data_IF_019196092649
#
_entry.id   IF_019196092649
#
_cell.length_a   1.000
_cell.length_b   1.000
_cell.length_c   1.000
_cell.angle_alpha   90.00
_cell.angle_beta   90.00
_cell.angle_gamma   90.00
#
_symmetry.space_group_name_H-M   'P 1'
#
loop_
_entity.id
_entity.type
_entity.pdbx_description
1 polymer ?
#
# COMPACT_ATOMS: atom_id res chain seq x y z
N UNK A 1 -19.16 -22.36 -11.29
CA UNK A 1 -20.32 -22.38 -12.53
C UNK A 1 -21.25 -21.58 -12.21
N UNK A 2 -21.89 -20.88 -12.93
CA UNK A 2 -23.16 -19.49 -12.68
C UNK A 2 -24.84 -20.77 -12.18
N UNK A 3 -25.45 -19.49 -11.16
CA UNK A 3 -26.76 -19.78 -11.12
C UNK A 3 -27.72 -19.23 -11.53
N UNK A 4 -28.71 -19.65 -12.16
CA UNK A 4 -29.77 -18.88 -12.79
C UNK A 4 -30.79 -18.54 -11.87
N UNK A 5 -31.18 -17.94 -10.90
CA UNK A 5 -32.40 -17.32 -10.41
C UNK A 5 -33.66 -16.83 -11.00
N UNK A 6 -34.80 -17.50 -10.78
CA UNK A 6 -36.46 -16.64 -11.50
C UNK A 6 -36.24 -16.22 -9.98
N UNK A 7 -37.14 -14.91 -9.71
CA UNK A 7 -37.30 -14.39 -8.65
C UNK A 7 -38.40 -14.16 -9.25
N UNK A 8 -39.24 -13.56 -7.75
CA UNK A 8 -40.57 -13.19 -7.60
C UNK A 8 -40.99 -12.54 -6.51
N UNK A 9 -41.05 -11.05 -7.00
CA UNK A 9 -41.31 -10.17 -5.78
C UNK A 9 -41.85 -10.66 -4.05
N UNK A 10 -41.15 -10.08 -2.91
CA UNK A 10 -41.35 -10.41 -1.93
C UNK A 10 -40.80 -11.69 -2.03
N UNK A 11 -39.96 -12.73 -2.12
CA UNK A 11 -39.39 -13.80 -2.28
C UNK A 11 -37.65 -13.70 -2.06
N UNK A 12 -37.42 -14.79 -0.97
CA UNK A 12 -35.70 -14.60 -1.01
C UNK A 12 -35.36 -16.04 -1.60
N UNK A 13 -33.96 -16.00 -2.10
CA UNK A 13 -32.91 -17.35 -2.73
C UNK A 13 -31.49 -16.89 -1.75
N UNK A 14 -31.37 -18.08 -1.29
CA UNK A 14 -29.80 -18.24 -1.04
C UNK A 14 -29.18 -19.19 -2.06
N UNK A 15 -27.93 -18.86 -2.68
CA UNK A 15 -27.26 -18.56 -3.52
C UNK A 15 -25.67 -19.39 -2.06
N UNK A 16 -26.22 -20.95 -2.07
CA UNK A 16 -24.50 -21.15 -1.24
C UNK A 16 -23.57 -21.76 -2.28
N UNK A 17 -22.11 -21.09 -1.81
CA UNK A 17 -20.83 -21.08 -2.11
C UNK A 17 -20.31 -21.56 -1.43
N UNK A 18 -19.62 -22.72 -2.35
CA UNK A 18 -18.00 -23.29 -1.25
C UNK A 18 -16.93 -21.94 -1.76
N UNK A 19 -16.66 -21.27 -0.41
CA UNK A 19 -15.82 -20.71 -0.21
C UNK A 19 -14.32 -21.51 0.13
N UNK A 20 -13.45 -20.92 -1.40
CA UNK A 20 -12.34 -21.45 -1.62
C UNK A 20 -10.82 -20.71 -1.24
N UNK A 21 -11.21 -19.26 -1.04
CA UNK A 21 -10.23 -18.50 0.08
C UNK A 21 -10.85 -18.40 1.58
N UNK A 22 -9.21 -18.58 1.93
CA UNK A 22 -9.39 -17.96 3.19
C UNK A 22 -9.49 -16.86 3.67
N UNK A 23 -9.44 -15.09 2.86
CA UNK A 23 -10.17 -14.14 2.90
C UNK A 23 -11.33 -13.76 2.46
N UNK A 24 -11.85 -13.15 3.31
CA UNK A 24 -13.21 -12.43 2.43
C UNK A 24 -13.39 -10.39 2.35
N UNK A 25 -14.33 -10.81 1.16
CA UNK A 25 -13.96 -9.36 0.63
C UNK A 25 -15.10 -8.41 1.37
N UNK A 26 -15.06 -7.79 2.17
CA UNK A 26 -16.30 -7.07 3.03
C UNK A 26 -17.11 -6.58 2.02
N UNK A 27 -16.52 -5.28 1.44
CA UNK A 27 -17.44 -4.04 0.40
C UNK A 27 -16.24 -3.59 -0.46
N UNK A 28 -17.15 -3.28 -1.22
CA UNK A 28 -16.47 -2.00 -1.97
C UNK A 28 -16.63 -0.21 -0.97
N UNK A 29 -15.51 0.35 -1.04
CA UNK A 29 -15.49 1.40 -0.47
C UNK A 29 -15.99 2.69 -1.20
N UNK A 30 -15.20 2.88 -2.20
CA UNK A 30 -15.58 3.96 -3.45
C UNK A 30 -16.45 3.64 -4.29
N UNK A 31 -16.65 4.91 -5.20
CA UNK A 31 -17.47 4.43 -6.62
C UNK A 31 -18.87 4.51 -6.20
N UNK A 32 -19.74 4.98 -7.98
CA UNK A 32 -21.34 4.96 -7.86
C UNK A 32 -21.97 3.97 -7.45
N UNK A 33 -23.13 4.31 -6.77
CA UNK A 33 -24.54 3.48 -6.28
C UNK A 33 -23.28 2.13 -5.70
N UNK A 34 -22.60 1.84 -4.38
CA UNK A 34 -23.18 1.19 -3.75
C UNK A 34 -23.91 0.22 -3.10
N UNK A 35 -25.14 1.51 -2.55
CA UNK A 35 -26.45 0.91 -2.06
C UNK A 35 -27.54 1.72 -2.78
N UNK A 36 -27.45 1.78 -4.63
CA UNK A 36 -28.45 2.06 -5.41
C UNK A 36 -29.64 1.42 -5.24
N UNK A 37 -29.60 -0.02 -5.54
CA UNK A 37 -30.46 -0.62 -5.27
C UNK A 37 -31.31 -0.66 -3.87
N UNK A 38 -31.07 -0.55 -2.56
CA UNK A 38 -31.00 -0.15 -1.82
C UNK A 38 -31.92 1.17 -1.27
N UNK A 39 -31.27 2.22 -1.86
CA UNK A 39 -32.21 3.16 -2.09
C UNK A 39 -33.74 2.89 -3.38
N UNK A 40 -33.78 2.59 -4.19
CA UNK A 40 -35.23 2.25 -5.18
C UNK A 40 -36.07 1.06 -4.16
N UNK A 41 -35.36 0.29 -3.62
CA UNK A 41 -36.01 0.01 -2.98
C UNK A 41 -36.90 0.50 -1.03
N UNK A 42 -36.69 1.77 -0.98
CA UNK A 42 -36.83 2.37 -0.36
C UNK A 42 -36.04 1.70 1.52
N UNK A 43 -35.18 0.82 1.27
CA UNK A 43 -34.36 0.50 2.25
C UNK A 43 -33.03 1.13 2.89
N UNK A 44 -33.33 1.42 4.31
CA UNK A 44 -32.07 1.58 4.29
C UNK A 44 -30.22 1.81 3.80
N UNK A 45 -29.00 2.15 4.57
CA UNK A 45 -28.06 2.12 4.17
C UNK A 45 -27.43 2.61 5.05
N UNK A 46 -26.24 1.66 5.67
CA UNK A 46 -25.29 1.56 6.46
C UNK A 46 -24.21 3.18 6.77
N UNK A 47 -24.04 3.51 5.44
CA UNK A 47 -23.18 4.56 5.00
C UNK A 47 -24.17 6.34 4.80
N UNK A 48 -23.83 7.52 5.30
CA UNK A 48 -24.35 8.79 4.95
C UNK A 48 -24.39 8.91 3.77
N UNK A 49 -23.28 8.53 2.50
CA UNK A 49 -23.54 9.11 1.07
C UNK A 49 -23.45 7.63 0.10
N UNK A 50 -24.30 6.91 0.20
CA UNK A 50 -24.76 5.47 -0.45
C UNK A 50 -24.71 5.35 -1.70
N UNK A 51 -25.24 6.69 -2.59
CA UNK A 51 -25.40 6.51 -3.81
C UNK A 51 -24.27 7.14 -4.66
N UNK A 52 -23.46 8.38 -3.95
CA UNK A 52 -22.17 9.31 -4.61
C UNK A 52 -21.46 10.30 -3.81
N UNK A 53 -20.25 9.93 -3.64
CA UNK A 53 -19.59 10.56 -2.37
C UNK A 53 -18.54 11.19 -2.96
N UNK A 54 -18.41 12.65 -2.87
CA UNK A 54 -16.96 13.67 -3.26
C UNK A 54 -17.56 13.28 -4.87
N UNK A 55 -18.27 13.13 -5.72
CA UNK A 55 -18.34 12.99 -6.98
C UNK A 55 -17.15 11.73 -7.16
N UNK A 56 -17.12 10.93 -6.70
CA UNK A 56 -15.83 9.78 -6.79
C UNK A 56 -16.38 8.40 -7.46
N UNK A 57 -15.84 8.40 -8.88
CA UNK A 57 -17.17 6.83 -9.52
C UNK A 57 -16.18 5.89 -9.09
N UNK A 58 -14.90 5.56 -8.52
CA UNK A 58 -13.86 4.33 -8.66
C UNK A 58 -12.43 5.66 -8.71
N UNK A 59 -11.63 4.65 -7.49
CA UNK A 59 -10.44 5.10 -7.37
C UNK A 59 -9.55 3.79 -7.23
N UNK A 60 -8.51 3.79 -7.77
CA UNK A 60 -7.81 2.63 -7.57
C UNK A 60 -6.47 2.72 -6.18
N UNK A 61 -5.94 2.13 -5.45
CA UNK A 61 -4.74 1.99 -5.31
C UNK A 61 -5.02 2.10 -3.61
N UNK A 62 -4.88 2.80 -2.25
CA UNK A 62 -5.09 3.32 -1.08
C UNK A 62 -4.06 3.05 -0.28
N UNK A 63 -3.45 4.61 0.24
CA UNK A 63 -2.89 4.46 1.42
C UNK A 63 -3.10 5.37 2.43
N UNK A 64 -2.89 4.48 3.64
CA UNK A 64 -4.04 5.23 4.91
C UNK A 64 -2.87 4.81 5.97
N UNK A 65 -3.13 6.30 7.15
CA UNK A 65 -2.58 6.00 8.25
C UNK A 65 -3.70 7.09 9.26
N UNK A 66 -3.25 6.54 10.41
CA UNK A 66 -3.98 7.68 11.33
C UNK A 66 -2.81 8.81 12.02
N UNK A 67 -3.68 9.50 11.69
CA UNK A 67 -3.27 11.15 12.18
C UNK A 67 -4.66 11.39 12.50
N UNK A 68 -3.69 12.38 13.49
CA UNK A 68 -4.71 13.63 14.43
C UNK A 68 -5.97 12.77 14.90
N UNK A 69 -6.27 11.11 15.17
CA UNK A 69 -7.21 10.68 16.05
C UNK A 69 -8.14 10.29 14.47
N UNK A 70 -7.83 10.38 13.46
CA UNK A 70 -8.69 10.07 12.41
C UNK A 70 -7.98 8.70 11.26
N UNK A 71 -8.21 8.27 10.63
CA UNK A 71 -7.89 7.59 9.46
C UNK A 71 -8.04 8.56 8.06
N UNK A 72 -6.60 9.10 7.91
CA UNK A 72 -6.73 9.41 6.54
C UNK A 72 -6.35 8.59 5.69
N UNK A 73 -7.21 8.77 4.61
CA UNK A 73 -7.46 7.89 3.18
C UNK A 73 -6.73 9.02 1.75
N UNK A 74 -6.07 8.00 1.21
CA UNK A 74 -5.22 8.68 0.43
C UNK A 74 -5.69 7.70 -1.39
N UNK A 75 -5.87 8.36 -2.10
CA UNK A 75 -6.03 6.98 -3.46
C UNK A 75 -5.27 7.50 -4.52
N UNK A 76 -4.80 6.33 -5.61
CA UNK A 76 -4.11 6.82 -6.69
C UNK A 76 -5.30 7.87 -7.53
N UNK A 77 -5.11 7.40 -8.88
CA UNK A 77 -6.24 7.41 -10.03
C UNK A 77 -7.33 7.54 -9.86
N UNK A 78 -8.00 8.78 -9.77
CA UNK A 78 -9.66 8.40 -9.40
C UNK A 78 -10.37 9.13 -10.61
N UNK A 79 -11.54 8.65 -10.63
CA UNK A 79 -12.50 9.10 -11.97
C UNK A 79 -13.60 9.76 -11.48
N UNK A 80 -14.34 10.35 -12.20
CA UNK A 80 -15.65 11.15 -11.61
C UNK A 80 -16.72 11.25 -13.23
N UNK A 81 -18.38 11.50 -12.86
CA UNK A 81 -19.03 11.22 -13.48
C UNK A 81 -19.50 11.97 -14.80
N UNK A 82 -18.66 13.41 -14.27
CA UNK A 82 -18.55 14.62 -15.19
C UNK A 82 -17.82 14.39 -17.02
N UNK A 83 -16.67 14.07 -16.70
CA UNK A 83 -15.43 13.90 -17.33
C UNK A 83 -14.95 12.62 -17.58
N UNK A 84 -14.13 12.55 -18.73
CA UNK A 84 -13.51 11.38 -19.27
C UNK A 84 -11.90 11.11 -18.00
N UNK A 85 -11.39 12.66 -18.18
CA UNK A 85 -10.29 12.63 -17.32
C UNK A 85 -11.07 12.96 -16.08
N UNK A 86 -10.14 11.95 -14.61
CA UNK A 86 -10.40 12.36 -13.28
C UNK A 86 -9.59 13.38 -12.14
N UNK A 87 -9.36 12.94 -11.61
CA UNK A 87 -8.14 13.08 -10.33
C UNK A 87 -6.92 12.16 -10.90
N UNK A 88 -5.52 12.76 -11.01
CA UNK A 88 -4.23 12.06 -11.32
C UNK A 88 -3.06 12.72 -10.38
N UNK A 89 -3.53 13.26 -9.08
CA UNK A 89 -2.62 13.89 -8.29
C UNK A 89 -3.12 13.54 -6.89
N UNK A 90 -3.93 12.06 -6.34
CA UNK A 90 -4.44 11.90 -5.03
C UNK A 90 -5.67 12.47 -4.85
N UNK A 91 -6.86 12.36 -4.72
CA UNK A 91 -7.87 12.81 -3.76
C UNK A 91 -7.57 11.99 -2.14
N UNK A 92 -8.00 12.87 -1.48
CA UNK A 92 -8.52 12.32 0.19
C UNK A 92 -9.69 12.48 0.74
N UNK A 93 -9.77 11.65 1.57
CA UNK A 93 -11.00 12.18 2.78
C UNK A 93 -10.41 11.47 4.12
N UNK A 94 -11.13 11.74 5.22
CA UNK A 94 -11.32 11.26 6.55
C UNK A 94 -12.30 10.50 6.96
N UNK A 95 -12.23 9.87 7.58
CA UNK A 95 -12.88 9.09 8.95
C UNK A 95 -12.56 8.92 9.94
N UNK A 96 -13.81 8.85 10.64
CA UNK A 96 -13.59 8.44 12.30
C UNK A 96 -13.23 6.77 12.52
N UNK A 97 -12.04 6.07 13.77
CA UNK A 97 -11.72 4.94 14.01
C UNK A 97 -12.85 4.35 14.39
N UNK A 98 -13.26 3.21 13.88
CA UNK A 98 -14.31 2.61 14.78
C UNK A 98 -14.40 2.36 16.33
N UNK A 99 -13.41 2.58 16.79
CA UNK A 99 -13.61 2.74 18.30
C UNK A 99 -13.58 4.37 18.71
N UNK A 100 -13.78 5.38 17.62
CA UNK A 100 -13.76 6.57 18.15
C UNK A 100 -15.06 7.35 17.14
N UNK A 101 -15.98 6.32 17.28
CA UNK A 101 -17.76 6.63 16.56
C UNK A 101 -17.52 6.42 15.28
N UNK A 102 -16.65 6.13 14.38
CA UNK A 102 -16.76 5.51 13.05
C UNK A 102 -17.36 4.44 13.31
N UNK A 103 -17.82 3.91 11.85
CA UNK A 103 -18.55 3.07 11.59
C UNK A 103 -17.52 1.21 12.22
N UNK A 104 -18.47 0.24 12.32
CA UNK A 104 -18.00 -1.18 12.41
C UNK A 104 -17.86 -1.07 10.80
N UNK A 105 -16.41 -2.12 10.61
CA UNK A 105 -15.67 -1.96 9.59
C UNK A 105 -16.61 -3.37 9.03
N UNK A 106 -17.19 -3.75 9.13
CA UNK A 106 -18.11 -4.79 8.59
C UNK A 106 -19.56 -4.24 7.97
N UNK A 107 -19.85 -2.64 8.08
CA UNK A 107 -21.33 -1.96 7.97
C UNK A 107 -20.35 -1.14 6.83
N UNK A 108 -19.61 -0.82 7.08
CA UNK A 108 -18.95 0.57 5.81
C UNK A 108 -18.21 1.34 6.61
N UNK A 109 -18.12 2.36 5.98
CA UNK A 109 -16.76 4.05 6.13
C UNK A 109 -17.48 5.00 5.38
N UNK A 110 -17.66 5.75 6.80
CA UNK A 110 -18.43 7.02 6.17
C UNK A 110 -17.38 8.20 5.98
N UNK A 111 -17.05 8.72 4.68
CA UNK A 111 -15.80 9.21 4.43
C UNK A 111 -16.50 10.64 4.28
N UNK A 112 -15.38 11.35 4.97
CA UNK A 112 -15.38 12.90 4.53
C UNK A 112 -14.34 13.29 3.53
N UNK A 113 -14.76 13.29 2.75
CA UNK A 113 -14.09 13.64 1.20
C UNK A 113 -13.72 14.91 1.42
N UNK A 114 -12.40 15.76 0.83
CA UNK A 114 -11.96 16.81 0.76
C UNK A 114 -12.20 17.58 -0.43
N UNK A 115 -13.14 17.57 -0.79
CA UNK A 115 -14.03 18.48 -2.55
C UNK A 115 -13.81 19.91 -3.12
N UNK A 116 -13.13 20.25 -3.98
CA UNK A 116 -13.05 21.62 -4.58
C UNK A 116 -14.72 22.21 -4.84
N UNK A 117 -14.11 23.56 -6.00
CA UNK A 117 -15.29 24.36 -5.74
C UNK A 117 -16.65 23.35 -6.70
N UNK A 118 -16.68 22.55 -7.19
CA UNK A 118 -16.92 21.68 -8.29
C UNK A 118 -17.58 20.67 -7.75
N UNK A 119 -17.90 20.20 -6.37
CA UNK A 119 -17.67 19.08 -5.44
C UNK A 119 -17.39 17.76 -5.88
N UNK A 120 -16.25 17.72 -6.46
CA UNK A 120 -15.19 16.52 -6.26
C UNK A 120 -14.07 16.94 -5.84
N UNK A 121 -13.90 15.70 -5.58
CA UNK A 121 -12.41 15.00 -4.61
C UNK A 121 -11.17 15.75 -5.13
N UNK A 122 -10.79 16.94 -4.20
CA UNK A 122 -9.66 17.76 -4.74
C UNK A 122 -8.34 17.12 -4.62
N UNK A 123 -7.03 17.32 -5.91
CA UNK A 123 -6.12 17.13 -6.00
C UNK A 123 -5.58 17.67 -4.88
N UNK A 124 -5.12 16.62 -3.66
CA UNK A 124 -4.29 16.62 -2.35
C UNK A 124 -2.27 16.48 -2.91
N UNK A 125 -2.23 16.15 -4.03
CA UNK A 125 -0.70 15.62 -4.50
C UNK A 125 -0.62 16.21 -5.51
N UNK A 126 -0.64 17.82 -5.77
CA UNK A 126 -0.29 18.31 -6.90
C UNK A 126 1.04 19.14 -7.21
N UNK A 127 1.99 18.01 -7.29
CA UNK A 127 3.46 18.12 -7.68
C UNK A 127 3.64 18.62 -8.79
N UNK A 128 4.14 19.83 -8.74
CA UNK A 128 4.95 20.59 -10.29
C UNK A 128 5.47 19.60 -10.79
N UNK A 129 5.75 19.70 -12.35
CA UNK A 129 6.12 19.22 -13.34
C UNK A 129 4.68 18.41 -14.59
N UNK A 130 5.25 17.30 -15.46
CA UNK A 130 3.72 17.34 -16.33
C UNK A 130 3.65 16.07 -15.92
N UNK A 131 2.35 15.48 -16.25
CA UNK A 131 1.40 13.87 -15.51
C UNK A 131 1.47 13.67 -14.62
N UNK A 132 0.75 12.58 -14.16
CA UNK A 132 -0.07 12.16 -13.13
C UNK A 132 0.97 12.24 -11.67
N UNK A 133 0.77 13.12 -10.15
CA UNK A 133 1.57 12.28 -9.23
C UNK A 133 0.47 11.48 -8.36
N UNK A 134 1.60 10.24 -8.20
CA UNK A 134 1.24 8.93 -7.33
C UNK A 134 2.15 9.34 -5.91
N UNK A 135 1.43 8.45 -4.54
CA UNK A 135 2.18 8.54 -3.39
C UNK A 135 2.03 7.14 -3.36
N UNK A 136 3.61 6.76 -2.37
CA UNK A 136 3.34 5.78 -1.53
C UNK A 136 4.00 6.07 -0.44
N UNK A 137 4.28 4.72 0.29
CA UNK A 137 5.13 4.94 1.71
C UNK A 137 3.91 6.18 2.83
N UNK A 138 2.99 6.25 2.93
CA UNK A 138 2.47 6.70 3.75
C UNK A 138 2.48 6.71 5.48
N UNK A 139 3.07 7.91 5.74
CA UNK A 139 3.68 7.26 7.28
C UNK A 139 3.78 8.72 8.35
N UNK A 140 3.06 7.89 9.69
CA UNK A 140 2.90 9.12 10.73
C UNK A 140 4.52 9.47 11.58
N UNK A 141 5.37 10.11 11.66
CA UNK A 141 6.65 10.65 11.84
C UNK A 141 6.68 11.59 12.93
N UNK A 142 7.23 11.62 14.14
CA UNK A 142 8.06 13.12 14.92
C UNK A 142 9.32 13.61 14.41
N UNK A 143 8.78 14.84 14.14
CA UNK A 143 9.66 15.62 14.11
C UNK A 143 10.87 16.23 15.08
N UNK A 144 11.21 17.04 15.37
CA UNK A 144 12.37 17.23 16.26
C UNK A 144 11.80 17.98 17.30
N UNK A 145 10.82 18.62 17.46
CA UNK A 145 9.97 19.53 18.29
C UNK A 145 8.59 18.20 18.86
N UNK A 146 8.98 17.21 18.20
CA UNK A 146 7.60 15.82 18.22
C UNK A 146 6.63 15.97 18.02
N UNK A 147 6.43 17.14 17.08
CA UNK A 147 5.28 17.26 16.62
C UNK A 147 4.62 15.52 15.44
N UNK A 148 4.02 15.09 15.78
CA UNK A 148 3.27 14.23 14.18
C UNK A 148 3.18 14.80 12.92
N UNK A 149 4.10 14.40 12.05
CA UNK A 149 3.98 14.38 10.77
C UNK A 149 3.65 13.61 9.47
N UNK A 150 2.60 13.81 8.90
CA UNK A 150 2.20 12.92 7.74
C UNK A 150 3.19 13.33 6.66
N UNK A 151 3.96 11.56 6.53
CA UNK A 151 4.63 11.73 5.25
C UNK A 151 4.40 11.10 4.05
N UNK A 152 4.71 10.97 2.81
CA UNK A 152 4.87 10.09 1.63
C UNK A 152 5.34 10.28 1.10
N UNK A 153 6.22 9.13 0.09
CA UNK A 153 6.96 9.64 -1.13
C UNK A 153 5.90 9.86 -1.93
N UNK A 154 6.53 10.35 -2.76
CA UNK A 154 5.91 10.77 -4.22
C UNK A 154 6.74 10.43 -5.67
N UNK A 155 5.81 10.56 -6.51
CA UNK A 155 6.74 9.99 -7.81
C UNK A 155 5.77 10.93 -8.63
N UNK A 156 6.61 11.41 -10.02
CA UNK A 156 5.96 12.12 -11.58
C UNK A 156 5.86 11.02 -12.79
N UNK A 157 5.17 10.77 -13.27
CA UNK A 157 4.80 9.88 -14.26
C UNK A 157 4.74 10.10 -15.52
N UNK A 158 5.70 9.91 -16.54
CA UNK A 158 5.03 10.02 -18.19
C UNK A 158 5.02 8.73 -18.73
N UNK A 159 4.76 8.66 -20.02
CA UNK A 159 4.14 7.81 -20.78
C UNK A 159 5.32 6.90 -20.70
N UNK A 160 5.05 5.23 -21.33
CA UNK A 160 3.98 4.85 -20.79
C UNK A 160 4.34 4.16 -19.38
N UNK A 161 4.05 5.12 -18.29
CA UNK A 161 4.22 4.62 -17.00
C UNK A 161 5.84 5.00 -16.42
N UNK A 162 6.54 5.20 -16.88
CA UNK A 162 7.79 5.60 -16.58
C UNK A 162 7.98 7.13 -15.04
N UNK A 163 8.53 6.30 -14.22
CA UNK A 163 8.73 7.42 -13.09
C UNK A 163 10.07 8.56 -13.38
N UNK A 164 10.00 9.74 -13.69
CA UNK A 164 10.83 10.27 -14.50
C UNK A 164 11.71 11.63 -13.20
N UNK A 165 10.80 11.46 -11.75
CA UNK A 165 11.26 12.25 -10.75
C UNK A 165 10.33 11.66 -9.64
N UNK A 166 10.92 11.60 -8.26
CA UNK A 166 10.27 10.94 -7.14
C UNK A 166 11.14 11.40 -5.87
N UNK A 167 10.05 11.83 -4.85
CA UNK A 167 10.75 12.79 -3.56
C UNK A 167 9.88 12.11 -2.47
N UNK A 168 10.12 13.45 -1.51
CA UNK A 168 8.97 13.25 -0.42
C UNK A 168 8.30 14.67 -0.39
N UNK A 169 6.93 14.16 0.22
CA UNK A 169 5.90 15.31 0.57
C UNK A 169 5.74 14.65 2.43
N UNK A 170 5.04 16.01 2.10
CA UNK A 170 4.34 15.98 3.59
C UNK A 170 2.96 16.83 3.62
N UNK A 171 1.83 16.14 4.67
CA UNK A 171 0.74 16.82 4.43
C UNK A 171 0.46 18.30 5.22
N UNK A 172 0.30 19.51 4.83
CA UNK A 172 -0.28 20.10 4.99
C UNK A 172 -1.55 20.44 5.72
N UNK A 173 -1.11 20.50 6.99
CA UNK A 173 -3.05 20.31 7.77
C UNK A 173 -4.36 21.36 7.52
N UNK A 174 -3.34 22.80 7.28
CA UNK A 174 -4.54 23.74 6.88
C UNK A 174 -4.95 24.20 5.44
N UNK A 175 -3.73 23.48 4.46
CA UNK A 175 -3.86 23.96 3.23
C UNK A 175 -5.06 22.26 2.44
N UNK A 176 -4.97 21.05 3.63
CA UNK A 176 -5.35 19.91 3.39
C UNK A 176 -4.73 19.50 2.41
N UNK A 177 -3.50 19.29 1.41
CA UNK A 177 -2.86 18.79 0.81
C UNK A 177 -1.53 18.64 0.65
N UNK A 178 -0.33 17.91 0.70
CA UNK A 178 1.02 17.48 0.17
C UNK A 178 1.48 18.77 -0.24
N UNK A 179 2.83 19.41 0.58
CA UNK A 179 3.54 19.82 -0.06
C UNK A 179 4.92 19.42 -0.63
N UNK A 180 5.44 19.68 -1.24
CA UNK A 180 6.97 18.63 -1.52
C UNK A 180 8.30 19.29 0.06
N UNK A 181 8.79 18.29 0.10
CA UNK A 181 9.78 18.01 1.46
C UNK A 181 11.18 17.81 1.00
N UNK A 182 11.40 16.79 -0.27
CA UNK A 182 12.40 16.38 -0.58
C UNK A 182 12.48 15.93 -1.84
N UNK A 183 13.64 16.02 -2.54
CA UNK A 183 13.68 15.07 -3.88
C UNK A 183 14.98 14.31 -3.81
N UNK A 184 14.66 13.17 -4.15
CA UNK A 184 15.64 11.95 -4.43
C UNK A 184 16.40 11.63 -5.59
N UNK A 185 17.67 11.49 -5.36
CA UNK A 185 18.44 11.22 -6.51
C UNK A 185 17.79 9.76 -7.69
N UNK A 186 17.67 9.91 -8.38
CA UNK A 186 16.96 9.14 -9.77
C UNK A 186 18.07 7.96 -9.36
N UNK A 187 19.01 7.79 -9.53
CA UNK A 187 20.38 6.78 -9.04
C UNK A 187 20.10 6.16 -7.27
N UNK A 188 19.13 6.78 -6.27
CA UNK A 188 19.04 6.48 -5.07
C UNK A 188 18.91 5.01 -5.11
N UNK A 189 19.86 4.08 -4.51
CA UNK A 189 18.85 2.75 -4.53
C UNK A 189 18.02 2.05 -3.68
N UNK A 190 17.43 3.06 -2.39
CA UNK A 190 16.28 2.54 -1.69
C UNK A 190 15.68 4.27 -1.70
N UNK A 191 14.43 3.92 -1.21
CA UNK A 191 13.30 5.00 -1.09
C UNK A 191 12.06 4.08 -0.43
N UNK A 192 11.05 4.72 0.30
CA UNK A 192 9.97 4.69 0.35
C UNK A 192 9.22 3.95 -0.92
N UNK A 193 8.79 2.67 -0.50
CA UNK A 193 7.57 1.91 -1.32
C UNK A 193 7.27 0.76 -0.72
N UNK A 194 5.96 0.52 -1.04
CA UNK A 194 5.09 -0.29 -0.28
C UNK A 194 4.25 0.22 0.96
N UNK A 195 3.16 -0.41 1.08
CA UNK A 195 2.79 -0.31 2.61
C UNK A 195 3.40 -0.24 3.69
N UNK A 196 3.82 0.82 4.57
CA UNK A 196 4.83 0.90 5.95
C UNK A 196 3.95 0.27 6.71
N UNK A 197 4.97 0.05 7.95
CA UNK A 197 4.94 -0.51 9.20
C UNK A 197 5.80 0.09 10.62
N UNK A 198 5.40 0.88 11.59
CA UNK A 198 6.37 1.03 12.56
C UNK A 198 6.73 -0.68 13.66
N UNK A 199 8.16 -0.61 13.48
CA UNK A 199 8.47 -1.65 14.69
C UNK A 199 9.52 -1.21 15.20
N UNK A 200 9.49 -1.54 16.75
CA UNK A 200 10.91 -1.44 17.60
C UNK A 200 11.51 -2.67 17.48
N UNK A 201 13.09 -2.51 16.72
CA UNK A 201 13.79 -3.33 16.61
C UNK A 201 14.09 -3.19 17.86
N UNK A 202 15.51 -5.03 18.09
CA UNK A 202 16.08 -5.18 18.94
C UNK A 202 17.10 -4.38 19.42
N UNK A 203 17.31 -3.52 18.72
CA UNK A 203 18.11 -2.44 19.16
C UNK A 203 17.92 -1.64 19.90
N UNK A 204 16.58 -2.01 20.21
CA UNK A 204 15.60 -0.33 21.25
C UNK A 204 15.48 0.53 20.23
N UNK A 205 15.70 0.89 18.83
CA UNK A 205 15.07 1.83 18.13
C UNK A 205 14.13 1.14 17.32
N UNK A 206 12.95 2.58 17.09
CA UNK A 206 11.81 2.31 16.13
C UNK A 206 12.45 2.66 15.14
N UNK A 207 11.53 1.84 13.88
CA UNK A 207 11.96 1.98 12.52
C UNK A 207 10.67 1.91 11.94
N UNK A 208 11.10 1.89 10.14
CA UNK A 208 9.77 2.24 9.58
C UNK A 208 9.97 0.86 8.30
N UNK A 209 9.50 0.24 8.26
CA UNK A 209 9.60 -0.95 7.69
C UNK A 209 8.55 -0.61 6.04
N UNK A 210 9.13 -0.90 4.94
CA UNK A 210 8.12 -0.80 3.45
C UNK A 210 7.76 -2.02 3.19
N UNK A 211 6.47 -2.77 2.88
CA UNK A 211 6.25 -3.78 2.56
C UNK A 211 5.98 -3.57 0.99
N UNK A 212 7.34 -3.55 -0.07
CA UNK A 212 6.82 -3.17 -1.35
C UNK A 212 7.16 -4.84 -1.90
N UNK A 213 6.26 -5.32 -1.61
CA UNK A 213 6.37 -7.06 -1.95
C UNK A 213 6.94 -7.86 -0.54
N UNK A 214 8.05 -7.24 -0.48
CA UNK A 214 8.62 -7.77 1.07
C UNK A 214 9.04 -6.91 2.29
N UNK A 215 9.21 -6.76 3.18
CA UNK A 215 9.34 -5.56 4.73
C UNK A 215 10.75 -5.82 4.52
N UNK A 216 11.70 -5.99 3.27
CA UNK A 216 13.41 -5.80 3.43
C UNK A 216 14.09 -4.87 3.41
N UNK A 217 13.27 -3.44 3.55
CA UNK A 217 13.89 -2.30 3.76
C UNK A 217 13.49 -1.03 4.40
N UNK A 218 14.28 -0.93 5.45
CA UNK A 218 13.56 0.09 6.54
C UNK A 218 14.31 1.34 6.95
N UNK A 219 13.53 2.21 7.62
CA UNK A 219 14.79 3.68 7.84
C UNK A 219 14.32 3.80 9.16
N UNK A 220 14.97 4.89 10.03
CA UNK A 220 15.23 5.68 11.77
C UNK A 220 13.55 5.94 11.48
N UNK A 221 12.64 5.64 12.19
CA UNK A 221 11.51 6.29 12.12
C UNK A 221 11.15 8.12 13.12
N UNK A 222 11.63 8.84 12.21
CA UNK A 222 11.89 10.13 12.36
C UNK A 222 11.78 11.01 11.17
N UNK A 223 11.87 12.19 10.95
CA UNK A 223 11.59 12.84 9.64
C UNK A 223 12.90 12.88 9.26
N UNK A 224 13.69 13.13 9.82
CA UNK A 224 15.14 13.20 9.19
C UNK A 224 16.18 12.14 8.35
N UNK A 225 15.55 10.99 9.10
CA UNK A 225 16.13 9.68 8.39
C UNK A 225 15.00 9.44 7.08
N UNK A 226 13.55 9.77 7.27
CA UNK A 226 13.00 9.86 5.85
C UNK A 226 13.14 10.16 4.78
N UNK A 227 13.85 11.75 5.45
CA UNK A 227 13.99 12.45 4.25
C UNK A 227 15.33 12.59 3.35
N UNK A 228 16.11 11.26 3.98
CA UNK A 228 18.13 10.98 3.52
C UNK A 228 17.64 9.53 3.11
N UNK A 229 17.75 9.55 1.99
CA UNK A 229 17.98 8.27 0.95
C UNK A 229 18.79 7.64 1.53
N UNK A 230 20.16 8.06 1.90
CA UNK A 230 21.49 7.56 2.48
C UNK A 230 21.40 6.34 3.49
N UNK A 231 20.13 6.91 4.65
CA UNK A 231 19.95 6.42 5.65
C UNK A 231 19.12 5.06 6.08
N UNK A 232 18.34 4.64 4.57
CA UNK A 232 17.70 3.38 4.32
C UNK A 232 18.51 2.10 3.98
N UNK A 233 18.29 1.41 4.77
CA UNK A 233 18.91 -0.21 5.14
C UNK A 233 18.11 -1.21 4.13
N UNK A 234 18.68 -1.62 3.45
CA UNK A 234 18.05 -3.51 2.97
C UNK A 234 18.51 -4.61 3.93
N UNK A 235 17.93 -5.49 3.95
CA UNK A 235 17.84 -6.65 4.80
C UNK A 235 18.33 -7.69 3.67
N UNK A 236 19.71 -7.83 3.81
CA UNK A 236 20.71 -8.52 2.53
C UNK A 236 21.42 -9.66 3.28
N UNK A 237 21.86 -10.90 2.70
CA UNK A 237 23.04 -11.46 3.01
C UNK A 237 24.02 -11.43 2.02
N UNK A 238 24.08 -10.25 1.08
CA UNK A 238 25.12 -10.33 0.00
C UNK A 238 26.25 -9.42 0.49
N UNK A 239 27.49 -9.61 0.12
CA UNK A 239 28.60 -9.19 0.78
C UNK A 239 28.77 -7.32 0.00
N UNK A 240 28.76 -6.76 0.58
CA UNK A 240 29.18 -4.67 0.41
C UNK A 240 29.92 -5.35 -0.69
N UNK A 241 29.97 -4.67 -1.73
CA UNK A 241 30.76 -4.20 -3.27
C UNK A 241 31.15 -5.36 -3.68
N UNK A 242 30.46 -6.76 -4.08
CA UNK A 242 31.18 -7.55 -4.69
C UNK A 242 29.65 -8.12 -5.74
N UNK A 243 28.50 -7.64 -5.56
CA UNK A 243 27.50 -7.34 -6.05
C UNK A 243 27.57 -9.27 -6.11
N UNK A 244 27.93 -10.38 -5.44
CA UNK A 244 27.37 -11.46 -5.80
C UNK A 244 27.86 -12.58 -4.86
N UNK A 245 28.83 -11.80 -3.62
CA UNK A 245 29.51 -12.37 -2.70
C UNK A 245 28.37 -12.81 -1.52
N UNK A 246 28.59 -13.84 -1.02
CA UNK A 246 27.57 -14.76 -0.09
C UNK A 246 27.65 -14.01 1.18
N UNK A 247 27.30 -13.93 2.28
CA UNK A 247 27.59 -14.03 3.17
C UNK A 247 27.00 -15.18 4.26
N UNK A 248 27.87 -15.92 5.10
CA UNK A 248 27.32 -17.22 5.82
C UNK A 248 27.70 -17.34 6.93
N UNK A 249 26.95 -17.43 8.11
CA UNK A 249 27.89 -17.79 9.15
C UNK A 249 28.31 -19.05 9.79
N UNK A 250 28.96 -19.26 10.63
CA UNK A 250 30.06 -19.91 11.05
C UNK A 250 29.48 -21.61 10.86
N UNK A 251 27.94 -21.60 11.03
CA UNK A 251 27.26 -22.98 10.78
C UNK A 251 26.79 -23.28 9.63
N UNK A 252 26.81 -22.39 8.09
CA UNK A 252 26.68 -22.37 6.95
C UNK A 252 26.11 -21.84 6.54
N UNK A 253 24.72 -21.21 7.83
CA UNK A 253 23.44 -20.54 6.95
C UNK A 253 23.97 -19.59 5.95
N UNK A 254 22.47 -18.38 5.65
CA UNK A 254 23.07 -17.27 4.99
C UNK A 254 23.23 -16.30 5.85
N UNK A 255 24.42 -15.42 6.31
CA UNK A 255 24.16 -14.26 7.08
C UNK A 255 23.70 -13.36 7.01
N UNK A 256 22.35 -13.21 7.06
CA UNK A 256 21.52 -11.50 6.89
C UNK A 256 21.65 -10.26 7.98
N UNK A 257 22.23 -8.82 7.34
CA UNK A 257 22.26 -7.85 8.13
C UNK A 257 21.92 -6.94 7.32
N UNK A 258 21.26 -5.62 8.48
CA UNK A 258 20.72 -4.12 7.94
C UNK A 258 21.88 -3.74 7.00
N UNK A 259 21.98 -3.58 6.11
CA UNK A 259 23.11 -2.35 5.13
C UNK A 259 22.51 -1.16 4.54
N UNK A 260 22.91 -0.13 4.54
CA UNK A 260 23.23 1.18 3.75
C UNK A 260 23.26 1.21 2.48
N UNK A 261 22.92 1.49 1.65
CA UNK A 261 23.06 2.04 0.38
C UNK A 261 22.94 0.77 -0.40
N UNK A 262 22.57 -0.52 -0.69
CA UNK A 262 22.63 -2.04 -1.38
C UNK A 262 20.77 -1.91 -1.74
N UNK A 263 20.80 -2.38 -3.07
CA UNK A 263 19.55 -2.17 -3.52
C UNK A 263 18.91 -3.24 -2.42
N UNK A 264 17.14 -3.00 -2.76
CA UNK A 264 16.68 -4.65 -2.98
C UNK A 264 17.29 -5.34 -3.39
N UNK A 265 17.01 -7.23 -2.80
CA UNK A 265 17.53 -8.55 -3.75
C UNK A 265 16.32 -8.68 -4.77
N UNK A 266 16.84 -8.73 -5.80
CA UNK A 266 14.99 -8.92 -6.95
C UNK A 266 15.32 -10.75 -7.16
N UNK A 267 14.25 -11.50 -7.69
CA UNK A 267 14.06 -12.30 -8.21
C UNK A 267 15.26 -12.72 -9.05
N UNK A 268 15.95 -11.93 -9.45
CA UNK A 268 17.00 -12.15 -11.22
C UNK A 268 18.49 -12.24 -10.63
N UNK A 269 19.24 -11.48 -9.36
CA UNK A 269 19.87 -11.62 -8.44
C UNK A 269 19.65 -12.66 -7.56
N UNK A 270 18.70 -13.22 -7.15
CA UNK A 270 18.95 -14.90 -6.53
C UNK A 270 18.57 -16.04 -7.32
N UNK A 271 17.95 -15.39 -8.63
CA UNK A 271 18.10 -16.91 -9.67
C UNK A 271 19.25 -16.80 -10.54
N UNK A 272 20.23 -16.13 -10.42
CA UNK A 272 21.55 -15.93 -10.36
C UNK A 272 22.48 -16.92 -9.94
N UNK A 273 22.11 -16.28 -8.48
CA UNK A 273 23.23 -17.05 -7.10
C UNK A 273 22.77 -18.38 -6.79
N UNK A 274 21.25 -19.32 -7.34
CA UNK A 274 20.96 -20.47 -6.82
C UNK A 274 21.35 -20.92 -8.28
N UNK A 275 21.95 -20.90 -9.54
CA UNK A 275 22.37 -20.95 -10.96
C UNK A 275 23.92 -21.41 -10.62
N UNK A 276 24.58 -20.20 -9.83
CA UNK A 276 25.86 -20.59 -9.72
C UNK A 276 26.39 -21.05 -8.41
N UNK A 277 25.51 -21.89 -8.02
CA UNK A 277 25.11 -22.80 -6.28
C UNK A 277 25.85 -22.06 -5.11
N UNK A 278 25.79 -20.57 -5.56
CA UNK A 278 26.14 -20.40 -4.02
C UNK A 278 24.98 -19.54 -2.91
N UNK A 279 24.08 -20.34 -3.57
CA UNK A 279 22.49 -20.28 -2.64
C UNK A 279 21.61 -21.59 -3.12
N UNK A 280 20.94 -21.83 -2.29
CA UNK A 280 19.83 -22.79 -2.95
C UNK A 280 18.72 -22.08 -2.62
N UNK A 281 17.53 -22.38 -3.48
CA UNK A 281 15.96 -21.77 -3.38
C UNK A 281 15.13 -21.32 -2.14
N UNK A 282 15.33 -22.57 -1.18
CA UNK A 282 14.80 -22.53 0.25
C UNK A 282 15.91 -22.08 1.31
N UNK A 283 16.80 -21.53 0.52
CA UNK A 283 17.50 -20.27 1.78
C UNK A 283 16.95 -18.68 1.36
N UNK A 284 16.73 -18.29 0.27
CA UNK A 284 16.38 -17.03 -0.12
C UNK A 284 14.74 -16.74 0.26
N UNK A 285 15.04 -15.53 1.05
CA UNK A 285 13.61 -14.78 1.81
C UNK A 285 12.82 -14.70 0.30
N UNK A 286 13.21 -14.10 -0.77
CA UNK A 286 12.38 -13.94 -2.10
C UNK A 286 11.83 -14.88 -3.16
N UNK A 287 12.82 -16.15 -2.49
CA UNK A 287 11.79 -17.48 -3.61
C UNK A 287 10.77 -18.01 -3.11
N UNK A 288 9.81 -17.36 -2.86
CA UNK A 288 8.57 -17.78 -2.26
C UNK A 288 7.49 -18.72 -3.35
N UNK A 289 7.07 -20.04 -2.86
CA UNK A 289 6.77 -20.73 -3.77
C UNK A 289 5.01 -21.10 -3.54
N UNK A 290 3.88 -21.47 -4.36
CA UNK A 290 2.84 -21.76 -4.32
C UNK A 290 3.32 -23.28 -3.21
N UNK A 291 2.98 -23.64 -2.54
CA UNK A 291 2.93 -25.27 -1.47
C UNK A 291 2.13 -26.37 -2.76
N UNK A 292 0.88 -25.74 -3.29
CA UNK A 292 0.07 -26.73 -3.96
C UNK A 292 0.67 -27.07 -5.43
N UNK A 293 1.19 -25.81 -6.32
CA UNK A 293 1.58 -25.99 -7.12
C UNK A 293 3.12 -25.97 -7.60
N UNK A 294 3.85 -25.66 -6.49
CA UNK A 294 5.14 -25.46 -6.80
C UNK A 294 5.86 -24.25 -7.36
N UNK A 295 4.78 -23.62 -8.05
CA UNK A 295 5.05 -22.56 -8.75
C UNK A 295 5.69 -21.08 -8.17
N UNK A 296 6.46 -20.27 -8.66
CA UNK A 296 7.44 -19.43 -7.81
C UNK A 296 5.99 -17.99 -7.63
N UNK A 297 5.72 -17.78 -6.79
CA UNK A 297 5.32 -16.39 -6.63
C UNK A 297 5.89 -15.06 -6.35
N UNK A 298 5.89 -14.63 -7.72
CA UNK A 298 6.55 -13.07 -7.23
C UNK A 298 6.01 -11.62 -7.27
N UNK A 299 6.24 -11.17 -5.95
CA UNK A 299 5.76 -10.55 -4.95
C UNK A 299 5.97 -9.00 -5.33
N UNK A 300 4.85 -8.31 -5.37
CA UNK A 300 4.75 -7.00 -6.26
C UNK A 300 4.54 -5.55 -5.43
N UNK A 301 3.27 -5.93 -4.68
CA UNK A 301 3.23 -4.93 -3.52
C UNK A 301 2.93 -6.11 -1.89
N UNK A 302 2.93 -5.68 -0.85
CA UNK A 302 2.36 -6.21 0.66
C UNK A 302 1.98 -5.10 1.60
N UNK A 303 1.47 -5.42 2.40
CA UNK A 303 1.50 -5.11 3.81
C UNK A 303 1.71 -6.14 4.70
N UNK A 304 2.07 -5.13 6.00
CA UNK A 304 2.57 -6.41 7.14
C UNK A 304 2.01 -5.32 8.29
N UNK A 305 1.10 -6.17 9.18
CA UNK A 305 0.23 -5.70 10.48
C UNK A 305 0.56 -6.54 11.43
N UNK A 306 0.64 -6.04 12.74
CA UNK A 306 0.72 -7.59 13.81
C UNK A 306 -0.77 -7.44 14.12
N UNK A 307 -0.68 -8.44 14.44
CA UNK A 307 -2.42 -8.84 14.38
C UNK A 307 -2.99 -9.57 16.09
N UNK A 308 -3.18 -8.61 17.09
CA UNK A 308 -3.61 -8.77 18.31
C UNK A 308 -4.02 -10.00 18.49
N UNK A 309 -5.31 -10.74 17.78
CA UNK A 309 -6.17 -11.73 18.00
C UNK A 309 -5.25 -13.41 18.07
N UNK A 310 -4.23 -13.10 16.70
CA UNK A 310 -3.00 -14.30 16.12
C UNK A 310 -2.16 -14.08 16.93
N UNK A 311 -1.71 -12.76 17.53
CA UNK A 311 -0.29 -12.58 18.74
C UNK A 311 0.79 -12.87 17.59
N UNK A 312 0.22 -13.00 16.25
CA UNK A 312 1.36 -13.06 14.98
C UNK A 312 1.56 -11.82 14.11
N UNK A 313 2.65 -11.46 13.14
CA UNK A 313 2.66 -10.66 12.15
C UNK A 313 2.16 -11.44 10.96
N UNK A 314 1.00 -10.53 10.29
CA UNK A 314 0.45 -10.82 8.97
C UNK A 314 0.87 -10.45 7.88
N UNK A 315 1.41 -11.02 6.84
CA UNK A 315 1.78 -10.38 5.41
C UNK A 315 0.65 -11.01 4.54
N UNK A 316 0.97 -9.47 3.98
CA UNK A 316 -0.41 -10.03 2.72
C UNK A 316 0.29 -9.61 1.39
N UNK A 317 0.15 -9.96 0.57
CA UNK A 317 1.04 -10.03 -0.66
C UNK A 317 0.36 -9.89 -1.96
N UNK A 318 0.77 -9.02 -2.94
CA UNK A 318 0.07 -9.01 -4.10
C UNK A 318 1.20 -10.32 -5.09
N UNK A 319 1.14 -11.19 -6.05
CA UNK A 319 1.57 -11.49 -7.39
C UNK A 319 1.92 -10.71 -8.19
N UNK A 320 2.61 -10.54 -9.15
CA UNK A 320 2.84 -9.91 -10.41
C UNK A 320 2.94 -11.20 -11.17
N UNK A 321 1.55 -11.16 -12.28
CA UNK A 321 1.11 -12.25 -13.37
C UNK A 321 0.26 -13.49 -11.72
N UNK A 322 0.33 -14.50 -12.72
CA UNK A 322 -0.41 -15.42 -12.21
C UNK A 322 -1.06 -15.90 -13.18
N UNK A 323 -3.12 -16.21 -12.27
CA UNK A 323 -4.23 -16.59 -13.05
C UNK A 323 -3.89 -15.10 -14.43
N UNK A 324 -3.94 -13.70 -13.93
CA UNK A 324 -4.33 -12.51 -14.28
C UNK A 324 -2.92 -11.63 -14.30
N UNK A 325 -2.32 -10.98 -15.07
CA UNK A 325 -1.95 -9.75 -15.18
C UNK A 325 -1.42 -9.24 -13.68
N UNK A 326 -2.42 -8.97 -12.87
CA UNK A 326 -1.91 -8.55 -11.43
C UNK A 326 -2.21 -9.26 -10.35
N UNK A 327 -1.91 -10.47 -11.00
CA UNK A 327 -1.75 -11.83 -10.21
C UNK A 327 -2.76 -12.57 -9.21
N UNK A 328 -2.49 -13.23 -8.17
CA UNK A 328 -3.37 -13.26 -7.13
C UNK A 328 -2.43 -12.88 -5.53
N UNK A 329 -3.82 -13.14 -4.81
CA UNK A 329 -3.50 -12.50 -3.21
C UNK A 329 -3.17 -13.49 -2.44
N UNK A 330 -1.57 -13.60 -1.70
CA UNK A 330 -1.00 -14.37 -0.58
C UNK A 330 -1.17 -13.75 0.42
#
# INVERSE_FOLDING_TARGET
RGVRLKTTPGSEAVLKLKRLNIAERLYRVTGAGIYRDSRLLGRSSPIKQPLLNGLVFGSDSVVTAVYRGKLHWFWGDTNRPSYPLGNFHVPFATSLLPGGGGLDPELGVNFTYAVGQNGFAKEAAKMPGKGPTWIDGLVVLPDENRQSRLLAQYVKIKAPLAVYERGVVQFDDERQQFGHRAMFPKDAPLYPHGHPFLHRAGDGHEYVYFAGGMPSVRVRANVAGYLDPTQYETYTFLQPGTGSGVQRNPDGSLKFEWRAGQPKLDHKQVNKLIADKKITAGESPVHLIDIETGKPVLTQHGSVYWNDHRQRWVMVISQSFGSSMLGEIW
#
